data_IF_349049447525
#
_entry.id   IF_349049447525
#
_cell.length_a   1.000
_cell.length_b   1.000
_cell.length_c   1.000
_cell.angle_alpha   90.00
_cell.angle_beta   90.00
_cell.angle_gamma   90.00
#
_symmetry.space_group_name_H-M   'P 1'
#
loop_
_entity.id
_entity.type
_entity.pdbx_description
1 polymer ?
#
# COMPACT_ATOMS: atom_id res chain seq x y z
N UNK A 1 -7.21 32.06 3.34
CA UNK A 1 -6.42 30.54 3.22
C UNK A 1 -5.56 30.32 4.13
N UNK A 2 -5.58 29.36 4.75
CA UNK A 2 -5.01 29.13 6.03
C UNK A 2 -3.30 28.58 5.40
N UNK A 3 -2.89 29.10 5.98
CA UNK A 3 -0.90 28.59 5.22
C UNK A 3 -0.81 27.36 6.22
N UNK A 4 -0.22 25.77 5.44
CA UNK A 4 -0.25 24.57 6.20
C UNK A 4 2.01 24.64 6.35
N UNK A 5 1.80 24.67 7.48
CA UNK A 5 3.74 24.94 7.51
C UNK A 5 3.61 23.12 7.87
N UNK A 6 3.90 22.33 7.25
CA UNK A 6 4.59 21.20 7.62
C UNK A 6 5.79 20.70 8.72
N UNK A 7 6.69 21.95 9.08
CA UNK A 7 7.26 21.83 9.83
C UNK A 7 6.84 22.00 11.34
N UNK A 8 5.64 22.80 11.06
CA UNK A 8 5.10 22.93 12.46
C UNK A 8 3.29 22.12 12.57
N UNK A 9 3.15 21.71 11.69
CA UNK A 9 1.76 21.09 12.01
C UNK A 9 1.76 19.64 11.26
N UNK A 10 1.32 18.79 11.87
CA UNK A 10 1.62 17.77 11.29
C UNK A 10 0.45 17.34 10.05
N UNK A 11 0.58 16.81 9.13
CA UNK A 11 -0.31 16.11 7.70
C UNK A 11 -0.12 14.88 7.50
N UNK A 12 -1.61 14.50 7.43
CA UNK A 12 -1.68 13.20 7.05
C UNK A 12 -2.69 13.02 6.31
N UNK A 13 -2.49 12.42 4.68
CA UNK A 13 -3.48 11.84 3.80
C UNK A 13 -3.68 10.88 3.99
N UNK A 14 -5.33 10.66 4.16
CA UNK A 14 -6.11 9.47 4.26
C UNK A 14 -6.60 9.16 2.97
N UNK A 15 -6.20 7.95 2.10
CA UNK A 15 -6.37 7.51 1.05
C UNK A 15 -7.19 6.21 0.99
N UNK A 16 -8.29 6.57 0.57
CA UNK A 16 -9.59 4.92 0.93
C UNK A 16 -9.84 4.70 -0.62
N UNK A 17 -9.24 3.14 -0.82
CA UNK A 17 -9.53 2.71 -1.85
C UNK A 17 -8.77 3.65 -3.15
N UNK A 18 -7.42 3.91 -2.82
CA UNK A 18 -6.72 5.03 -3.69
C UNK A 18 -6.61 4.58 -5.26
N UNK A 19 -6.61 5.02 -6.31
CA UNK A 19 -6.16 5.14 -7.43
C UNK A 19 -5.15 5.13 -8.10
N UNK A 20 -3.93 4.53 -7.34
CA UNK A 20 -2.65 4.95 -7.43
C UNK A 20 -1.90 4.50 -8.90
N UNK A 21 -2.68 2.82 -8.97
CA UNK A 21 -2.29 2.11 -9.79
C UNK A 21 -2.68 2.14 -11.15
N UNK A 22 -4.10 2.96 -10.75
CA UNK A 22 -5.28 3.10 -12.78
C UNK A 22 -6.08 1.95 -11.78
N UNK A 23 -7.08 1.82 -12.46
CA UNK A 23 -8.03 0.81 -12.00
C UNK A 23 -7.72 -1.01 -12.23
N UNK A 24 -9.14 -1.88 -12.05
CA UNK A 24 -8.33 -3.27 -12.98
C UNK A 24 -8.70 -2.95 -14.27
N UNK A 25 -7.51 -3.73 -14.51
CA UNK A 25 -7.46 -3.33 -16.15
C UNK A 25 -8.14 -3.82 -17.16
N UNK A 26 -8.92 -5.16 -16.92
CA UNK A 26 -10.16 -5.43 -17.85
C UNK A 26 -11.53 -4.30 -17.74
N UNK A 27 -11.48 -3.62 -17.41
CA UNK A 27 -12.45 -2.62 -17.39
C UNK A 27 -11.83 -1.41 -18.47
N UNK A 28 -10.67 -1.41 -18.61
CA UNK A 28 -10.01 -0.37 -19.80
C UNK A 28 -11.59 -0.65 -21.01
N UNK A 29 -11.69 -1.42 -21.05
CA UNK A 29 -12.29 -2.40 -22.21
C UNK A 29 -13.63 -2.23 -22.55
N UNK A 30 -14.01 -2.14 -20.78
CA UNK A 30 -15.65 -2.27 -20.39
C UNK A 30 -16.60 -1.44 -20.93
N UNK A 31 -17.61 -1.45 -21.99
CA UNK A 31 -18.51 -0.25 -22.42
C UNK A 31 -19.03 0.13 -21.47
N UNK A 32 -19.97 -0.40 -20.63
CA UNK A 32 -20.76 0.01 -19.43
C UNK A 32 -19.57 0.79 -18.70
N UNK A 33 -18.82 0.80 -18.55
CA UNK A 33 -18.32 2.12 -17.78
C UNK A 33 -17.56 2.85 -18.37
N UNK A 34 -17.32 2.52 -20.06
CA UNK A 34 -16.94 4.12 -20.97
C UNK A 34 -18.20 4.70 -21.01
N UNK A 35 -19.38 4.29 -21.11
CA UNK A 35 -20.84 4.72 -21.24
C UNK A 35 -21.09 5.98 -19.55
N UNK A 36 -20.35 5.50 -18.48
CA UNK A 36 -20.39 6.00 -17.71
C UNK A 36 -19.81 7.11 -16.86
N UNK A 37 -18.39 7.00 -17.86
CA UNK A 37 -16.99 7.75 -17.28
C UNK A 37 -17.16 9.23 -17.84
N UNK A 38 -17.23 10.24 -17.40
CA UNK A 38 -16.41 11.39 -18.11
C UNK A 38 -15.13 11.13 -18.48
N UNK A 39 -14.57 12.33 -18.97
CA UNK A 39 -13.09 12.38 -19.72
C UNK A 39 -11.88 11.99 -18.79
N UNK A 40 -12.21 12.43 -18.10
CA UNK A 40 -11.40 12.49 -16.29
C UNK A 40 -11.21 11.27 -15.93
N UNK A 41 -12.70 10.51 -15.99
CA UNK A 41 -12.18 9.12 -15.22
C UNK A 41 -11.67 8.26 -16.20
N UNK A 42 -11.28 8.75 -17.82
CA UNK A 42 -10.27 7.88 -18.59
C UNK A 42 -8.83 8.19 -18.66
N UNK A 43 -8.68 9.46 -17.58
CA UNK A 43 -7.07 9.34 -17.22
C UNK A 43 -6.51 8.85 -16.52
N UNK A 44 -7.58 8.00 -14.93
CA UNK A 44 -7.15 6.79 -14.14
C UNK A 44 -6.19 5.84 -14.74
N UNK A 45 -7.13 5.59 -16.51
CA UNK A 45 -6.17 4.28 -16.68
C UNK A 45 -4.96 4.46 -17.37
N UNK A 46 -4.41 6.24 -17.50
CA UNK A 46 -3.19 6.48 -17.98
C UNK A 46 -1.90 5.74 -16.47
N UNK A 47 -2.61 5.48 -15.48
CA UNK A 47 -1.68 5.35 -14.29
C UNK A 47 -1.70 3.84 -14.16
N UNK A 48 -1.99 3.47 -14.55
CA UNK A 48 -1.93 1.96 -15.09
C UNK A 48 -0.24 1.83 -16.25
N UNK A 49 -0.16 2.35 -16.50
CA UNK A 49 1.54 2.49 -17.26
C UNK A 49 2.12 3.93 -16.17
N UNK A 50 3.44 3.25 -16.07
CA UNK A 50 4.46 4.08 -15.52
C UNK A 50 5.23 5.02 -16.10
N UNK A 51 5.17 4.68 -17.18
CA UNK A 51 5.72 5.51 -18.46
C UNK A 51 4.73 6.88 -18.93
N UNK A 52 3.56 6.86 -18.76
CA UNK A 52 2.45 7.70 -19.20
C UNK A 52 3.04 9.53 -18.20
N UNK A 53 2.88 10.15 -18.97
CA UNK A 53 2.49 11.69 -18.40
C UNK A 53 1.93 11.65 -16.95
N UNK A 54 1.06 10.96 -16.60
CA UNK A 54 -0.02 11.26 -15.71
C UNK A 54 0.31 10.34 -14.53
N UNK A 55 1.33 9.41 -14.49
CA UNK A 55 2.21 8.61 -13.87
C UNK A 55 3.18 9.36 -13.26
N UNK A 56 3.99 9.87 -14.18
CA UNK A 56 5.12 10.70 -13.98
C UNK A 56 5.11 11.79 -13.35
N UNK A 57 3.84 12.30 -13.81
CA UNK A 57 3.33 13.84 -12.54
C UNK A 57 2.87 13.27 -10.81
N UNK A 58 2.03 12.04 -11.30
CA UNK A 58 1.64 11.80 -9.72
C UNK A 58 2.58 11.09 -8.86
N UNK A 59 3.63 10.77 -9.26
CA UNK A 59 4.68 9.79 -8.62
C UNK A 59 5.47 11.11 -8.27
N UNK A 60 6.24 12.10 -9.29
CA UNK A 60 6.64 13.60 -8.47
C UNK A 60 6.14 14.16 -7.43
N UNK A 61 4.86 14.34 -7.88
CA UNK A 61 3.82 14.85 -6.78
C UNK A 61 4.03 14.12 -5.26
N UNK A 62 3.22 12.42 -5.17
CA UNK A 62 3.97 11.87 -4.00
C UNK A 62 5.08 12.22 -3.43
N UNK A 63 6.39 11.76 -4.27
CA UNK A 63 8.12 12.54 -3.82
C UNK A 63 7.60 13.95 -3.08
N UNK A 64 7.07 14.99 -3.85
CA UNK A 64 7.40 16.24 -2.93
C UNK A 64 6.51 16.19 -1.76
N UNK A 65 5.39 15.47 -1.62
CA UNK A 65 4.62 15.26 -0.49
C UNK A 65 5.21 14.18 0.91
N UNK A 66 5.68 14.03 0.36
CA UNK A 66 6.72 12.35 1.08
C UNK A 66 8.34 13.17 1.90
N UNK A 67 8.55 13.94 0.80
CA UNK A 67 9.29 14.73 1.53
C UNK A 67 9.24 16.06 2.05
N UNK A 68 8.32 16.86 1.94
CA UNK A 68 7.99 17.72 2.80
C UNK A 68 7.29 17.00 4.33
N UNK A 69 7.30 15.95 4.36
CA UNK A 69 6.74 14.80 6.11
C UNK A 69 5.66 14.88 5.83
N UNK A 70 4.88 15.05 4.52
CA UNK A 70 3.05 14.46 4.64
C UNK A 70 3.37 12.59 4.99
N UNK A 71 2.20 12.38 6.01
CA UNK A 71 2.15 11.05 6.16
C UNK A 71 1.31 10.40 5.01
N UNK A 72 0.98 9.33 4.93
CA UNK A 72 -0.12 8.71 3.93
C UNK A 72 -0.55 7.44 4.86
N UNK A 73 -1.72 7.51 4.74
CA UNK A 73 -2.55 6.24 5.16
C UNK A 73 -3.55 6.00 4.04
N UNK A 74 -3.07 4.15 3.30
CA UNK A 74 -3.20 3.69 2.31
C UNK A 74 -4.60 2.87 2.67
N UNK A 75 -5.46 3.09 2.10
CA UNK A 75 -6.77 1.66 2.75
C UNK A 75 -7.16 1.06 1.40
N UNK A 76 -6.56 -0.50 1.26
CA UNK A 76 -7.57 -0.58 0.40
C UNK A 76 -8.48 -1.31 0.74
N UNK A 77 -10.24 -1.84 0.04
CA UNK A 77 -11.29 -2.22 0.27
C UNK A 77 -10.98 -3.73 0.00
N UNK A 78 -11.17 -4.65 0.47
CA UNK A 78 -11.63 -6.23 0.36
C UNK A 78 -12.35 -6.06 -0.51
N UNK A 79 -12.64 -6.98 -1.56
CA UNK A 79 -13.50 -7.43 -2.79
C UNK A 79 -14.01 -6.42 -3.32
N UNK A 80 -13.16 -5.03 -3.74
CA UNK A 80 -13.35 -3.94 -4.73
C UNK A 80 -13.33 -4.29 -5.92
N UNK A 81 -14.42 -3.85 -6.56
CA UNK A 81 -15.08 -3.86 -8.11
C UNK A 81 -14.56 -3.36 -9.08
N UNK A 82 -13.94 -2.15 -8.56
CA UNK A 82 -12.85 -1.05 -9.31
C UNK A 82 -11.76 -1.37 -9.19
N UNK A 83 -11.24 -1.29 -7.83
CA UNK A 83 -9.98 -0.76 -7.59
C UNK A 83 -9.03 -2.01 -7.23
N UNK A 84 -8.00 -2.49 -7.82
CA UNK A 84 -6.76 -3.61 -7.58
C UNK A 84 -6.58 -3.43 -6.07
N UNK A 85 -6.37 -4.11 -5.28
CA UNK A 85 -5.72 -3.85 -3.65
C UNK A 85 -4.42 -3.27 -4.06
N UNK A 86 -3.40 -3.88 -5.23
CA UNK A 86 -1.90 -3.26 -5.07
C UNK A 86 -2.06 -1.49 -5.62
N UNK A 87 -3.20 -1.13 -5.96
CA UNK A 87 -3.36 0.59 -6.64
C UNK A 87 -3.79 1.21 -5.02
N UNK A 88 -4.65 0.80 -4.35
CA UNK A 88 -5.43 1.15 -3.40
C UNK A 88 -4.01 1.19 -2.21
N UNK A 89 -3.23 0.63 -2.27
CA UNK A 89 -2.09 0.63 -1.13
C UNK A 89 -0.95 1.20 -1.42
N UNK A 90 -0.74 1.70 -2.73
CA UNK A 90 0.16 2.59 -2.79
C UNK A 90 1.32 1.66 -3.26
N UNK A 91 1.28 0.08 -3.97
CA UNK A 91 2.39 -0.70 -3.70
C UNK A 91 3.99 -0.18 -4.05
N UNK A 92 3.64 0.10 -5.29
CA UNK A 92 5.17 0.72 -6.22
C UNK A 92 5.93 1.30 -5.27
N UNK A 93 5.62 2.09 -4.59
CA UNK A 93 6.06 3.16 -3.57
C UNK A 93 6.52 3.00 -2.32
N UNK A 94 7.90 2.88 -1.67
CA UNK A 94 8.43 2.69 -0.06
C UNK A 94 9.11 4.00 0.42
N UNK A 95 8.41 4.21 1.90
CA UNK A 95 8.46 5.49 2.53
C UNK A 95 8.46 5.60 3.92
N UNK A 96 9.01 5.79 4.84
CA UNK A 96 8.88 5.16 6.05
C UNK A 96 7.42 6.30 6.34
N UNK A 97 6.58 7.32 5.79
CA UNK A 97 5.60 7.76 6.07
C UNK A 97 4.20 7.35 5.58
N UNK A 98 4.29 6.08 4.51
CA UNK A 98 3.73 5.49 4.15
C UNK A 98 2.85 3.98 5.06
N UNK A 99 1.74 4.42 5.49
CA UNK A 99 0.98 3.52 5.75
C UNK A 99 0.38 2.57 5.07
N UNK A 100 0.04 1.22 5.47
CA UNK A 100 -0.78 0.55 4.22
C UNK A 100 -1.83 -0.38 5.43
N UNK A 101 -2.86 -0.70 5.01
CA UNK A 101 -4.16 -1.48 5.61
C UNK A 101 -5.07 -1.57 4.52
N UNK A 102 -5.55 -2.82 4.89
CA UNK A 102 -6.94 -3.55 3.99
C UNK A 102 -8.39 -3.36 4.77
N UNK A 103 -9.31 -2.94 4.23
CA UNK A 103 -10.40 -3.02 5.32
C UNK A 103 -11.14 -3.81 4.74
N UNK A 104 -11.73 -4.77 5.41
CA UNK A 104 -12.42 -5.97 5.35
C UNK A 104 -14.10 -6.15 6.23
N UNK A 105 -15.28 -5.91 5.61
CA UNK A 105 -16.40 -6.07 5.89
C UNK A 105 -16.37 -7.21 6.60
N UNK A 106 -17.19 -7.12 7.68
CA UNK A 106 -17.31 -8.16 8.27
C UNK A 106 -17.93 -9.54 8.17
N UNK A 107 -18.67 -8.99 6.95
CA UNK A 107 -19.52 -10.43 6.14
C UNK A 107 -18.44 -11.62 5.39
N UNK A 108 -17.72 -10.83 5.06
CA UNK A 108 -16.35 -11.01 4.38
C UNK A 108 -14.96 -11.55 4.76
N UNK A 109 -15.03 -10.81 6.30
CA UNK A 109 -13.78 -11.73 7.31
C UNK A 109 -13.85 -12.76 7.33
N UNK A 110 -12.62 -13.52 7.14
CA UNK A 110 -12.71 -15.24 7.64
C UNK A 110 -11.35 -15.29 8.25
N UNK A 111 -10.99 -15.68 9.45
CA UNK A 111 -9.69 -16.14 9.83
C UNK A 111 -9.11 -17.10 9.16
N UNK A 112 -8.97 -16.94 7.52
CA UNK A 112 -8.67 -17.65 6.68
C UNK A 112 -6.81 -17.31 6.12
N UNK A 113 -6.70 -18.83 5.35
CA UNK A 113 -5.12 -18.22 4.88
C UNK A 113 -5.27 -17.37 3.79
N UNK A 114 -5.87 -16.72 2.84
CA UNK A 114 -5.65 -16.08 2.25
C UNK A 114 -5.63 -13.86 2.74
N UNK A 115 -6.88 -14.31 3.97
CA UNK A 115 -6.91 -13.08 4.85
C UNK A 115 -5.63 -13.17 5.39
N UNK A 116 -4.83 -13.79 5.92
CA UNK A 116 -3.88 -13.70 6.52
C UNK A 116 -2.59 -13.25 6.49
N UNK A 117 -2.45 -13.92 4.86
CA UNK A 117 -1.31 -13.99 3.70
C UNK A 117 -1.11 -12.33 3.60
N UNK A 118 -2.54 -11.51 2.89
CA UNK A 118 -2.66 -10.31 2.30
C UNK A 118 -1.88 -9.12 4.40
N UNK A 119 -2.43 -9.70 5.02
CA UNK A 119 -2.19 -9.01 6.49
C UNK A 119 -0.85 -9.12 6.65
N UNK A 120 -0.30 -10.39 6.29
CA UNK A 120 1.36 -10.15 6.53
C UNK A 120 1.77 -9.75 6.02
N UNK A 121 1.60 -9.58 4.69
CA UNK A 121 2.48 -8.67 3.51
C UNK A 121 2.41 -7.64 2.98
N UNK A 122 1.10 -6.56 3.81
CA UNK A 122 0.58 -5.60 4.23
C UNK A 122 1.89 -4.59 5.71
N UNK A 123 1.76 -5.79 6.33
CA UNK A 123 2.86 -5.98 7.23
C UNK A 123 4.28 -5.77 7.55
N UNK A 124 5.06 -6.27 6.69
CA UNK A 124 6.20 -6.64 5.93
C UNK A 124 6.38 -5.26 4.87
N UNK A 125 5.45 -4.64 4.52
CA UNK A 125 5.55 -3.50 3.69
C UNK A 125 5.48 -2.27 4.63
N UNK A 126 4.89 -2.26 5.84
CA UNK A 126 5.05 -1.26 6.93
C UNK A 126 5.85 -1.30 7.85
N UNK A 127 6.72 -2.64 7.86
CA UNK A 127 8.31 -2.79 8.58
C UNK A 127 9.18 -2.27 7.33
N UNK A 128 9.44 -1.82 6.21
CA UNK A 128 9.81 -1.67 5.14
C UNK A 128 10.58 -3.00 4.45
N UNK A 129 10.01 -4.65 4.94
CA UNK A 129 10.44 -5.80 4.58
C UNK A 129 9.96 -5.25 2.74
N UNK A 130 10.26 -5.75 2.00
CA UNK A 130 10.19 -6.10 0.85
C UNK A 130 9.18 -7.32 0.51
N UNK A 131 8.19 -7.40 -0.13
CA UNK A 131 7.19 -8.89 -0.34
C UNK A 131 7.42 -9.46 -1.63
N UNK A 132 8.50 -9.12 -2.33
CA UNK A 132 9.09 -9.44 -3.47
C UNK A 132 7.51 -9.17 -4.61
N UNK A 133 6.58 -7.97 -4.08
CA UNK A 133 5.53 -8.25 -5.54
C UNK A 133 4.67 -9.05 -5.09
N UNK A 134 4.47 -9.95 -4.06
CA UNK A 134 3.20 -10.32 -3.70
C UNK A 134 2.24 -9.93 -3.67
N UNK A 135 1.67 -8.63 -3.16
CA UNK A 135 0.39 -7.87 -2.98
C UNK A 135 0.18 -7.82 -4.37
N UNK A 136 1.12 -7.57 -5.49
CA UNK A 136 0.58 -7.48 -7.25
C UNK A 136 -0.50 -8.72 -7.26
N UNK A 137 0.32 -10.20 -7.13
CA UNK A 137 -0.03 -11.65 -7.41
C UNK A 137 -1.55 -11.46 -6.61
N UNK A 138 -1.51 -10.99 -5.48
CA UNK A 138 -2.80 -11.36 -4.42
C UNK A 138 -4.12 -10.53 -4.96
N UNK A 139 -3.51 -9.33 -5.48
CA UNK A 139 -4.35 -8.54 -5.92
C UNK A 139 -5.79 -9.08 -6.79
N UNK A 140 -5.39 -9.81 -7.53
CA UNK A 140 -6.29 -10.62 -8.81
C UNK A 140 -7.64 -11.18 -7.43
N UNK A 141 -6.82 -11.58 -6.88
CA UNK A 141 -7.45 -13.06 -5.85
C UNK A 141 -8.65 -12.03 -5.10
N UNK A 142 -8.50 -11.16 -5.01
CA UNK A 142 -9.59 -10.32 -4.06
C UNK A 142 -10.24 -9.47 -4.50
N UNK A 143 -10.23 -9.40 -5.43
CA UNK A 143 -10.65 -8.45 -6.99
C UNK A 143 -12.17 -9.30 -6.49
N UNK A 144 -13.16 -7.87 -6.36
CA UNK A 144 -14.92 -7.97 -6.26
C UNK A 144 -15.02 -8.34 -7.72
N UNK A 145 -16.62 -8.60 -7.76
CA UNK A 145 -17.29 -8.69 -9.53
C UNK A 145 -18.12 -7.61 -9.46
N UNK A 146 -18.52 -6.76 -10.87
CA UNK A 146 -18.88 -5.67 -10.92
C UNK A 146 -20.52 -6.08 -10.66
N UNK A 147 -21.11 -7.05 -10.74
CA UNK A 147 -21.80 -7.91 -10.16
C UNK A 147 -22.65 -7.77 -8.66
N UNK A 148 -21.62 -8.13 -8.03
CA UNK A 148 -21.82 -8.15 -6.28
C UNK A 148 -21.94 -6.46 -6.48
N UNK A 149 -22.56 -6.25 -5.19
CA UNK A 149 -22.37 -4.91 -5.10
C UNK A 149 -21.69 -4.87 -3.62
N UNK A 150 -21.14 -3.20 -2.72
CA UNK A 150 -20.94 -3.38 -1.85
C UNK A 150 -19.21 -3.33 -1.15
N UNK A 151 -18.22 -3.89 -2.06
CA UNK A 151 -16.70 -3.96 -1.62
C UNK A 151 -16.26 -2.18 -1.83
N UNK A 152 -16.04 -1.66 -2.72
CA UNK A 152 -15.82 -0.74 -3.24
C UNK A 152 -15.63 0.85 -2.12
N UNK A 153 -17.15 0.82 -1.79
CA UNK A 153 -17.76 1.96 -1.32
C UNK A 153 -17.80 1.78 0.50
N UNK A 154 -17.56 0.64 1.33
CA UNK A 154 -18.13 0.15 2.38
C UNK A 154 -16.83 0.77 3.36
N UNK A 155 -15.55 1.00 2.81
CA UNK A 155 -14.16 1.50 3.20
C UNK A 155 -14.72 3.08 3.94
N UNK A 156 -15.30 3.52 3.01
CA UNK A 156 -15.83 5.12 3.29
C UNK A 156 -16.48 5.41 4.76
N UNK A 157 -17.33 4.48 4.59
CA UNK A 157 -18.26 4.25 6.20
C UNK A 157 -17.46 3.82 7.55
N UNK A 158 -16.52 3.07 7.92
CA UNK A 158 -15.51 2.69 8.40
C UNK A 158 -15.04 3.14 9.88
N UNK A 159 -15.60 3.75 10.75
CA UNK A 159 -14.85 4.89 11.77
C UNK A 159 -13.69 4.34 11.88
N UNK A 160 -13.29 3.38 12.07
CA UNK A 160 -11.94 2.72 12.71
C UNK A 160 -10.36 3.16 11.33
N UNK A 161 -10.92 3.29 10.33
CA UNK A 161 -10.23 3.72 9.04
C UNK A 161 -10.14 5.36 9.18
N UNK A 162 -10.89 5.70 9.80
CA UNK A 162 -10.10 7.42 10.38
C UNK A 162 -9.63 7.22 11.60
N UNK A 163 -9.83 6.66 12.57
CA UNK A 163 -9.13 6.31 13.82
C UNK A 163 -7.91 5.73 13.84
N UNK A 164 -7.24 5.15 12.49
CA UNK A 164 -5.91 4.53 12.18
C UNK A 164 -5.33 5.79 11.58
N UNK A 165 -6.16 6.75 11.13
CA UNK A 165 -5.22 8.01 9.96
C UNK A 165 -5.05 8.70 10.97
N UNK A 166 -5.85 8.80 12.36
CA UNK A 166 -5.26 9.40 13.54
C UNK A 166 -4.00 9.17 14.07
N UNK A 167 -4.62 7.82 14.13
CA UNK A 167 -3.52 7.26 15.22
C UNK A 167 -1.83 7.20 14.11
N UNK A 168 -1.73 6.90 12.90
CA UNK A 168 -0.86 6.95 12.74
C UNK A 168 -0.27 8.87 12.55
N UNK A 169 -1.15 9.31 12.65
CA UNK A 169 -0.78 11.40 12.72
C UNK A 169 -0.34 11.36 13.80
N UNK A 170 -0.82 10.84 14.91
CA UNK A 170 -0.09 11.25 16.03
C UNK A 170 1.19 10.29 16.62
N UNK A 171 0.79 9.23 16.43
CA UNK A 171 1.61 7.95 17.97
C UNK A 171 2.94 7.55 16.61
N UNK A 172 2.94 8.10 15.54
CA UNK A 172 4.10 7.68 14.80
C UNK A 172 5.03 8.35 14.85
N UNK A 173 6.25 8.14 15.24
CA UNK A 173 7.73 8.71 15.75
C UNK A 173 8.10 9.79 14.16
N UNK A 174 8.45 10.52 14.23
CA UNK A 174 9.10 11.12 12.90
C UNK A 174 9.75 10.64 12.82
N UNK A 175 10.63 10.37 11.66
CA UNK A 175 11.86 9.70 11.16
C UNK A 175 12.86 10.69 11.50
N UNK A 176 14.30 10.77 12.00
CA UNK A 176 15.18 11.64 12.72
C UNK A 176 15.25 12.48 12.08
N UNK A 177 15.22 13.11 10.22
CA UNK A 177 15.43 13.91 9.57
C UNK A 177 14.84 15.16 9.97
N UNK A 178 13.77 14.91 11.06
CA UNK A 178 13.05 16.29 10.76
C UNK A 178 13.05 16.84 12.40
N UNK A 179 13.86 16.40 13.26
CA UNK A 179 13.98 16.67 14.92
C UNK A 179 14.89 19.05 14.38
N UNK A 180 14.23 19.66 15.36
CA UNK A 180 14.63 20.89 15.35
C UNK A 180 15.92 20.70 15.91
N UNK A 181 17.00 21.16 15.17
CA UNK A 181 17.98 21.40 16.05
C UNK A 181 17.79 22.23 17.03
N UNK A 182 18.67 21.71 18.63
CA UNK A 182 18.61 22.55 19.76
C UNK A 182 19.10 23.87 19.34
N UNK A 183 18.20 25.23 19.81
CA UNK A 183 18.18 26.91 19.66
C UNK A 183 19.93 26.88 19.80
N UNK A 184 20.83 26.13 21.09
CA UNK A 184 22.45 26.61 21.27
C UNK A 184 23.12 26.00 19.89
N UNK A 185 22.67 25.66 18.82
CA UNK A 185 23.89 25.34 17.68
C UNK A 185 23.77 26.24 16.42
N UNK A 186 22.66 27.52 16.62
CA UNK A 186 22.21 28.38 15.72
C UNK A 186 23.34 29.50 15.70
N UNK A 187 23.80 29.93 14.85
CA UNK A 187 24.87 31.20 15.07
C UNK A 187 24.17 32.66 15.49
N UNK A 188 24.74 33.27 16.46
CA UNK A 188 23.79 34.68 16.84
C UNK A 188 23.49 35.45 15.93
N UNK A 189 24.37 35.43 15.00
CA UNK A 189 23.98 35.80 13.60
C UNK A 189 22.85 35.91 12.78
N UNK A 190 22.80 34.52 12.71
CA UNK A 190 21.38 34.04 12.23
C UNK A 190 19.63 34.01 12.69
N UNK A 191 19.85 34.82 13.52
CA UNK A 191 18.66 35.23 14.73
C UNK A 191 17.38 36.63 14.26
N UNK A 192 18.34 36.51 13.12
CA UNK A 192 17.48 38.35 12.94
C UNK A 192 16.80 38.33 11.56
N UNK A 193 16.84 36.78 10.92
CA UNK A 193 16.05 36.89 9.42
C UNK A 193 14.87 35.92 9.83
N UNK A 194 13.70 36.12 9.57
CA UNK A 194 11.86 35.75 10.54
C UNK A 194 11.90 34.60 9.19
N UNK A 195 12.09 34.27 7.50
CA UNK A 195 12.11 34.03 6.25
C UNK A 195 12.83 33.11 6.31
N UNK A 196 13.62 32.36 6.66
CA UNK A 196 14.80 31.39 6.46
C UNK A 196 15.14 31.01 7.70
N UNK A 197 14.10 29.99 8.41
CA UNK A 197 14.27 28.32 8.62
C UNK A 197 14.88 27.37 7.60
N UNK A 198 16.27 27.16 7.49
CA UNK A 198 16.50 26.02 6.64
C UNK A 198 16.28 25.07 7.39
N UNK A 199 15.55 23.97 6.82
CA UNK A 199 15.74 22.84 7.12
C UNK A 199 16.39 22.33 7.69
N UNK A 200 16.74 21.51 9.00
CA UNK A 200 17.64 20.59 9.54
C UNK A 200 18.45 19.71 8.74
N UNK A 201 19.60 20.11 7.98
CA UNK A 201 20.51 19.07 7.09
C UNK A 201 20.76 17.56 7.77
N UNK A 202 19.29 17.47 8.18
CA UNK A 202 19.23 15.92 8.47
C UNK A 202 19.52 15.02 7.17
N UNK A 203 20.00 13.67 7.49
CA UNK A 203 19.49 12.84 5.91
C UNK A 203 18.09 12.73 5.62
N UNK A 204 17.99 13.35 3.96
CA UNK A 204 16.35 13.50 3.63
C UNK A 204 15.91 11.94 3.29
N UNK A 205 15.00 11.58 3.15
CA UNK A 205 14.79 10.30 3.10
C UNK A 205 14.19 10.58 1.62
N UNK A 206 14.22 9.50 0.89
CA UNK A 206 14.22 9.70 -0.12
C UNK A 206 13.01 8.52 -0.62
N UNK A 207 12.28 8.74 -1.28
CA UNK A 207 10.77 8.11 -1.39
C UNK A 207 11.71 6.93 -2.69
N UNK A 208 11.85 5.62 -2.30
CA UNK A 208 11.99 4.41 -3.36
C UNK A 208 10.87 4.00 -3.85
N UNK A 209 10.93 4.50 -5.69
CA UNK A 209 9.76 4.28 -6.45
C UNK A 209 10.35 2.60 -7.31
N UNK A 210 9.27 1.89 -6.69
CA UNK A 210 9.31 0.53 -8.13
C UNK A 210 8.45 0.19 -8.72
N UNK A 211 8.36 0.38 -10.42
CA UNK A 211 7.35 0.91 -11.00
C UNK A 211 7.01 -0.16 -11.55
N UNK A 212 6.11 -0.65 -12.20
CA UNK A 212 5.59 -1.91 -12.74
C UNK A 212 4.12 -1.21 -13.46
N UNK A 213 4.27 -2.36 -14.71
CA UNK A 213 2.84 -1.88 -15.45
C UNK A 213 1.47 -2.57 -14.94
N UNK A 214 0.54 -1.84 -14.52
CA UNK A 214 -1.03 -2.91 -14.54
C UNK A 214 -1.16 -3.91 -15.37
N UNK A 215 -0.84 -3.77 -16.73
CA UNK A 215 -1.59 -4.50 -17.82
C UNK A 215 -0.87 -5.52 -18.41
N UNK A 216 0.42 -5.56 -17.62
CA UNK A 216 1.02 -6.49 -17.70
C UNK A 216 0.52 -7.98 -16.84
N UNK A 217 0.85 -9.12 -18.40
CA UNK A 217 0.39 -10.58 -17.32
C UNK A 217 1.73 -10.61 -16.38
N UNK A 218 1.25 -11.68 -15.23
CA UNK A 218 2.15 -11.65 -14.20
C UNK A 218 2.48 -13.03 -14.77
N UNK A 219 3.79 -13.10 -14.31
CA UNK A 219 4.18 -14.90 -14.40
C UNK A 219 3.44 -15.56 -13.16
N UNK A 220 2.34 -16.59 -13.32
CA UNK A 220 1.64 -17.06 -12.43
C UNK A 220 3.05 -17.93 -11.06
N UNK A 221 4.02 -18.36 -12.05
CA UNK A 221 4.96 -19.30 -11.43
C UNK A 221 6.02 -18.68 -10.13
N UNK A 222 5.88 -17.12 -10.17
CA UNK A 222 6.32 -16.19 -9.18
C UNK A 222 6.06 -16.47 -7.92
N UNK A 223 4.98 -16.50 -7.74
CA UNK A 223 4.16 -16.57 -6.39
C UNK A 223 5.16 -18.52 -5.38
N UNK A 224 5.15 -19.46 -6.29
CA UNK A 224 6.07 -20.06 -5.26
C UNK A 224 7.19 -19.99 -4.69
N UNK A 225 8.39 -18.92 -5.84
CA UNK A 225 9.41 -18.42 -5.54
C UNK A 225 9.55 -17.23 -4.52
N UNK A 226 8.61 -16.38 -4.32
CA UNK A 226 7.79 -15.56 -3.84
C UNK A 226 8.31 -15.79 -2.12
N UNK A 227 7.20 -16.87 -1.96
CA UNK A 227 7.15 -17.38 -0.58
C UNK A 227 8.24 -18.20 0.09
N UNK A 228 8.99 -18.98 -0.86
CA UNK A 228 10.12 -19.43 -0.34
C UNK A 228 11.08 -18.46 -0.03
N UNK A 229 11.27 -17.02 -0.76
CA UNK A 229 12.18 -16.16 -0.12
C UNK A 229 11.53 -15.52 0.54
N UNK A 230 10.75 -15.02 1.16
CA UNK A 230 9.82 -14.83 2.49
C UNK A 230 10.34 -15.82 3.57
N UNK A 231 10.60 -17.28 2.92
CA UNK A 231 10.92 -17.98 4.32
C UNK A 231 12.07 -17.60 4.40
N UNK A 232 12.94 -17.73 3.72
CA UNK A 232 14.81 -17.80 3.94
C UNK A 232 15.04 -16.49 4.34
N UNK A 233 13.72 -15.29 4.20
CA UNK A 233 14.00 -13.70 4.42
C UNK A 233 14.61 -14.00 5.86
N UNK A 234 16.45 -13.30 6.37
CA UNK A 234 16.72 -12.60 7.32
C UNK A 234 15.78 -11.94 8.45
N UNK A 235 15.30 -10.52 7.72
CA UNK A 235 14.42 -9.45 8.80
C UNK A 235 13.72 -10.20 9.14
N UNK A 236 12.48 -11.99 8.36
CA UNK A 236 11.53 -12.42 9.22
C UNK A 236 12.03 -12.91 10.18
N UNK A 237 13.20 -14.13 9.72
CA UNK A 237 13.48 -15.06 10.40
C UNK A 237 14.05 -14.62 11.84
N UNK A 238 15.16 -13.41 11.95
CA UNK A 238 15.20 -12.70 13.28
C UNK A 238 14.26 -12.47 14.05
N UNK A 239 13.06 -12.11 13.29
CA UNK A 239 11.65 -11.51 14.08
C UNK A 239 11.10 -13.05 14.68
N UNK A 240 10.86 -13.40 16.15
CA UNK A 240 10.11 -13.60 16.48
C UNK A 240 8.23 -13.73 16.05
N UNK A 241 7.98 -12.50 16.13
CA UNK A 241 6.72 -12.64 15.36
C UNK A 241 6.05 -13.20 14.44
N UNK A 242 7.05 -12.13 13.77
CA UNK A 242 6.95 -12.45 11.72
C UNK A 242 7.22 -14.06 11.81
N UNK A 243 8.12 -14.83 12.11
CA UNK A 243 8.18 -16.56 12.14
C UNK A 243 6.87 -17.20 12.80
N UNK A 244 6.53 -16.97 13.87
CA UNK A 244 4.95 -17.21 14.20
C UNK A 244 3.66 -17.19 13.31
N UNK A 245 3.84 -15.84 12.91
CA UNK A 245 3.17 -15.40 11.75
C UNK A 245 3.15 -16.35 10.50
N UNK A 246 4.35 -16.54 10.12
CA UNK A 246 4.32 -17.08 8.87
C UNK A 246 4.20 -18.96 9.06
N UNK A 247 4.51 -19.85 10.51
CA UNK A 247 3.78 -20.68 11.09
C UNK A 247 2.58 -20.85 10.44
N UNK A 248 2.17 -19.62 11.13
CA UNK A 248 0.57 -20.05 11.25
C UNK A 248 0.23 -20.43 9.96
N UNK A 249 0.27 -19.17 8.92
CA UNK A 249 0.05 -19.13 7.56
C UNK A 249 0.28 -20.71 7.05
N UNK A 250 1.62 -21.28 7.18
CA UNK A 250 1.18 -22.92 6.67
C UNK A 250 0.16 -23.75 7.46
N UNK A 251 -0.17 -23.72 8.64
CA UNK A 251 -1.21 -24.12 9.27
C UNK A 251 -2.39 -24.22 8.60
N UNK A 252 -2.87 -22.52 8.53
CA UNK A 252 -4.15 -21.83 7.66
C UNK A 252 -3.99 -22.44 6.34
N UNK A 253 -3.07 -22.33 5.45
CA UNK A 253 -2.89 -22.83 4.13
C UNK A 253 -3.72 -24.44 3.74
N UNK A 254 -3.30 -25.54 4.74
CA UNK A 254 -3.45 -26.81 4.59
C UNK A 254 -5.07 -27.34 5.18
N UNK A 255 -5.96 -26.19 5.96
CA UNK A 255 -7.10 -25.85 6.17
C UNK A 255 -8.11 -24.95 5.41
N UNK A 256 -7.50 -24.63 3.96
CA UNK A 256 -7.52 -23.51 3.58
C UNK A 256 -8.67 -23.93 2.41
N UNK A 257 -9.91 -23.68 2.51
CA UNK A 257 -11.05 -24.42 1.41
C UNK A 257 -11.47 -23.09 0.70
N UNK A 258 -10.65 -22.55 -0.91
CA UNK A 258 -11.25 -21.45 -1.43
C UNK A 258 -12.42 -21.71 -2.54
N UNK A 259 -13.71 -20.75 -2.31
CA UNK A 259 -14.70 -20.81 -2.99
C UNK A 259 -14.58 -20.12 -4.38
N UNK A 260 -13.64 -19.65 -4.17
CA UNK A 260 -13.66 -18.90 -6.31
C UNK A 260 -12.51 -19.35 -6.22
N UNK A 261 -12.53 -19.27 -8.27
CA UNK A 261 -11.57 -20.07 -8.77
C UNK A 261 -10.79 -19.72 -8.41
N UNK A 262 -10.60 -18.02 -8.79
CA UNK A 262 -8.96 -17.43 -7.92
C UNK A 262 -8.42 -18.06 -6.98
N UNK A 263 -9.15 -18.38 -5.66
CA UNK A 263 -8.37 -19.00 -4.47
C UNK A 263 -8.00 -20.06 -5.12
N UNK A 264 -9.10 -20.95 -6.31
CA UNK A 264 -8.45 -22.62 -6.31
C UNK A 264 -7.17 -22.35 -7.31
N UNK A 265 -7.51 -22.11 -8.04
CA UNK A 265 -5.58 -21.59 -8.32
C UNK A 265 -4.73 -21.31 -8.24
N UNK A 266 -5.08 -20.15 -6.85
CA UNK A 266 -3.96 -19.92 -6.38
C UNK A 266 -2.98 -20.53 -4.91
N UNK A 267 -4.23 -21.32 -4.52
CA UNK A 267 -3.80 -22.90 -3.75
C UNK A 267 -3.04 -23.36 -4.26
N UNK A 268 -3.63 -24.62 -5.83
CA UNK A 268 -2.47 -25.25 -6.56
C UNK A 268 -1.54 -24.05 -6.98
N UNK A 269 -1.43 -22.94 -6.99
CA UNK A 269 -0.26 -22.98 -7.39
C UNK A 269 0.96 -22.53 -6.21
N UNK A 270 0.79 -22.39 -4.69
CA UNK A 270 1.19 -22.76 -3.67
C UNK A 270 1.57 -24.06 -3.11
N UNK A 271 0.85 -24.86 -3.42
CA UNK A 271 0.93 -26.23 -3.23
C UNK A 271 2.87 -26.86 -3.32
N UNK A 272 3.15 -26.81 -4.15
CA UNK A 272 4.95 -26.98 -4.42
C UNK A 272 5.65 -26.69 -3.49
N UNK A 273 5.10 -24.89 -2.61
CA UNK A 273 5.93 -24.65 -1.79
C UNK A 273 5.31 -25.19 -0.17
N UNK A 274 4.70 -25.66 0.14
CA UNK A 274 4.03 -26.44 1.04
C UNK A 274 5.11 -28.09 1.69
N UNK A 275 6.01 -28.32 0.44
CA UNK A 275 6.57 -29.50 0.41
C UNK A 275 8.04 -28.99 1.06
N UNK A 276 8.33 -27.68 0.42
CA UNK A 276 9.13 -26.99 0.95
C UNK A 276 9.83 -26.25 2.07
N UNK A 277 8.81 -26.15 2.94
CA UNK A 277 8.78 -25.05 3.92
C UNK A 277 8.59 -26.54 5.23
#
# INVERSE_FOLDING_TARGET
>A
MGLVDTVRQRVAMLAMAGISHGPLAYLKDNVVVKYIESGTARELFELMDPSSYQSQRYVAALSTILHSGVRLVCIGSWVDEVVPLYSAILQGVSHPNVYRAVYIDAPHYLDDFLTNLIVFALRLRNMGIYDHDLLIYLSEVVAGSLWGHWGHSTVYGEPAVYRLAIKWLLYSTLPASCAPLPAESVPADMRQHPGARQCASGPRIHMSYRPFNATEQLNPFFIPWIMRTLWDEPAIQNNQALRAELKRLVALYDKWVPETKAGKDLKYRLEPVRAAL
#
